data_IF_231926216468
#
_entry.id   IF_231926216468
#
_cell.length_a   1.000
_cell.length_b   1.000
_cell.length_c   1.000
_cell.angle_alpha   90.00
_cell.angle_beta   90.00
_cell.angle_gamma   90.00
#
_symmetry.space_group_name_H-M   'P 1'
#
loop_
_entity.id
_entity.type
_entity.pdbx_description
1 polymer ?
#
# COMPACT_ATOMS: atom_id res chain seq x y z
N UNK A 1 10.57 -14.63 -21.87
CA UNK A 1 10.13 -13.19 -20.69
C UNK A 1 8.91 -13.41 -20.76
N UNK A 2 7.71 -13.03 -20.08
CA UNK A 2 6.23 -12.51 -20.20
C UNK A 2 6.71 -11.38 -20.24
N UNK A 3 6.07 -10.49 -20.71
CA UNK A 3 5.68 -9.00 -20.54
C UNK A 3 4.91 -9.00 -19.26
N UNK A 4 5.71 -7.60 -18.77
CA UNK A 4 5.35 -7.06 -17.70
C UNK A 4 3.79 -6.82 -17.45
N UNK A 5 3.59 -6.76 -16.36
CA UNK A 5 2.14 -6.30 -16.15
C UNK A 5 2.03 -4.83 -16.00
N UNK A 6 3.18 -4.14 -14.93
CA UNK A 6 3.20 -2.73 -14.77
C UNK A 6 4.56 -2.46 -15.40
N UNK A 7 4.41 -1.68 -16.48
CA UNK A 7 6.01 -0.79 -16.86
C UNK A 7 5.80 0.85 -16.41
N UNK A 8 7.19 0.89 -15.85
CA UNK A 8 7.07 1.97 -15.14
C UNK A 8 8.13 3.07 -16.18
N UNK A 9 8.60 3.81 -16.80
CA UNK A 9 9.82 4.54 -17.61
C UNK A 9 9.84 6.02 -17.24
N UNK A 10 10.95 6.11 -16.77
CA UNK A 10 11.15 7.99 -16.37
C UNK A 10 10.04 8.88 -15.91
N UNK A 11 9.13 7.82 -14.87
CA UNK A 11 8.32 8.67 -14.56
C UNK A 11 8.77 9.99 -13.57
N UNK A 12 8.50 11.30 -13.78
CA UNK A 12 8.26 12.39 -13.01
C UNK A 12 7.21 12.88 -12.58
N UNK A 13 6.70 13.47 -11.29
CA UNK A 13 5.79 13.63 -11.47
C UNK A 13 5.69 14.80 -9.91
N UNK A 14 4.72 16.16 -9.44
CA UNK A 14 4.99 16.79 -8.39
C UNK A 14 3.56 17.52 -8.06
N UNK A 15 3.48 18.64 -7.12
CA UNK A 15 2.71 19.37 -7.16
C UNK A 15 2.90 20.83 -7.57
N UNK A 16 2.15 21.48 -8.50
CA UNK A 16 2.71 22.69 -9.21
C UNK A 16 3.92 22.79 -9.27
N UNK A 17 5.28 23.73 -8.78
CA UNK A 17 6.26 23.78 -9.78
C UNK A 17 7.23 22.59 -8.74
N UNK A 18 6.81 21.96 -7.59
CA UNK A 18 7.84 21.06 -7.00
C UNK A 18 7.91 19.90 -7.46
N UNK A 19 8.47 19.25 -7.99
CA UNK A 19 9.13 17.78 -8.30
C UNK A 19 9.54 17.05 -7.03
N UNK A 20 8.62 15.92 -7.01
CA UNK A 20 8.34 15.14 -6.08
C UNK A 20 9.18 13.91 -6.28
N UNK A 21 8.29 13.27 -7.50
CA UNK A 21 9.19 12.04 -8.08
C UNK A 21 10.17 12.61 -9.48
N UNK A 22 11.28 11.75 -9.57
CA UNK A 22 12.17 11.94 -10.75
C UNK A 22 12.52 10.64 -11.00
N UNK A 23 12.60 10.48 -12.15
CA UNK A 23 12.92 9.65 -12.95
C UNK A 23 12.76 8.02 -12.42
N UNK A 24 11.73 7.86 -11.89
CA UNK A 24 11.50 6.55 -11.52
C UNK A 24 11.02 5.62 -12.40
N UNK A 25 11.92 4.53 -12.70
CA UNK A 25 12.02 3.38 -13.64
C UNK A 25 11.73 2.29 -12.57
N UNK A 26 10.51 1.49 -13.21
CA UNK A 26 10.68 -0.20 -12.77
C UNK A 26 9.58 -1.25 -13.61
N UNK A 27 10.13 -2.36 -13.59
CA UNK A 27 8.61 -3.10 -14.08
C UNK A 27 8.09 -4.15 -13.07
N UNK A 28 6.87 -4.45 -13.16
CA UNK A 28 6.69 -5.85 -12.39
C UNK A 28 5.54 -6.73 -13.26
N UNK A 29 6.06 -7.86 -13.13
CA UNK A 29 4.76 -9.22 -13.05
C UNK A 29 3.62 -9.27 -12.25
N UNK A 30 3.09 -10.71 -12.37
CA UNK A 30 1.96 -10.54 -11.08
C UNK A 30 2.73 -11.61 -10.56
N UNK A 31 3.26 -10.37 -9.43
CA UNK A 31 3.76 -10.85 -7.74
C UNK A 31 3.85 -9.46 -7.01
N UNK A 32 4.20 -9.51 -5.87
CA UNK A 32 4.16 -8.63 -4.89
C UNK A 32 5.22 -7.96 -4.95
N UNK A 33 5.28 -6.81 -4.75
CA UNK A 33 6.29 -5.78 -5.04
C UNK A 33 6.08 -4.48 -3.98
N UNK A 34 7.54 -4.59 -2.83
CA UNK A 34 7.36 -3.36 -1.86
C UNK A 34 8.42 -2.53 -2.07
N UNK A 35 7.75 -1.21 -2.55
CA UNK A 35 8.81 0.35 -2.12
C UNK A 35 8.53 0.85 -0.94
N UNK A 36 9.90 0.51 -0.64
CA UNK A 36 10.06 0.91 1.21
C UNK A 36 11.03 2.32 1.34
N UNK A 37 10.35 3.40 1.91
CA UNK A 37 11.31 4.55 1.89
C UNK A 37 10.54 5.45 3.06
N UNK A 38 11.41 6.40 4.07
CA UNK A 38 11.17 6.63 4.89
C UNK A 38 9.89 8.22 4.13
N UNK A 39 9.22 8.97 5.24
CA UNK A 39 8.19 9.95 5.10
C UNK A 39 8.73 11.27 4.34
N UNK A 40 7.80 10.76 3.17
CA UNK A 40 8.30 12.54 2.37
C UNK A 40 9.28 12.08 1.12
N UNK A 41 9.25 10.82 1.07
CA UNK A 41 10.34 10.43 0.40
C UNK A 41 9.56 10.36 -1.48
N UNK A 42 8.14 10.44 -1.32
CA UNK A 42 7.18 10.49 -2.82
C UNK A 42 6.23 9.35 -2.59
N UNK A 43 6.06 8.07 -2.09
CA UNK A 43 5.88 6.88 -2.20
C UNK A 43 3.91 7.12 -2.43
N UNK A 44 3.58 7.82 -1.48
CA UNK A 44 2.11 8.41 -1.53
C UNK A 44 1.71 9.42 -3.89
N UNK A 45 2.46 9.81 -3.55
CA UNK A 45 3.04 10.34 -4.80
C UNK A 45 2.28 9.75 -6.01
N UNK A 46 3.68 8.88 -5.78
CA UNK A 46 3.69 7.64 -7.21
C UNK A 46 2.49 6.82 -7.15
N UNK A 47 1.94 6.20 -5.69
CA UNK A 47 0.34 5.65 -6.50
C UNK A 47 -0.50 6.39 -6.66
N UNK A 48 -0.60 7.83 -6.10
CA UNK A 48 -1.16 8.38 -6.44
C UNK A 48 -1.12 9.35 -8.21
N UNK A 49 0.25 9.01 -8.43
CA UNK A 49 0.69 9.48 -10.12
C UNK A 49 -0.40 8.18 -11.20
N UNK A 50 0.31 6.84 -10.77
CA UNK A 50 -0.36 5.87 -11.12
C UNK A 50 -1.70 5.82 -11.07
N UNK A 51 -2.46 6.18 -10.44
CA UNK A 51 -4.01 6.32 -10.43
C UNK A 51 -4.15 7.29 -11.35
N UNK A 52 -3.77 8.48 -11.49
CA UNK A 52 -3.64 9.51 -12.32
C UNK A 52 -4.67 10.56 -11.36
N UNK A 53 -4.33 10.29 -10.17
CA UNK A 53 -4.68 11.85 -9.09
C UNK A 53 -3.48 12.80 -9.11
N UNK A 54 -2.22 12.25 -9.88
CA UNK A 54 -1.27 13.50 -9.47
C UNK A 54 -0.83 13.36 -11.39
N UNK A 55 -0.82 14.61 -11.86
CA UNK A 55 -0.30 14.33 -13.53
C UNK A 55 1.50 14.10 -13.24
N UNK A 56 1.72 13.17 -13.99
CA UNK A 56 2.90 12.82 -15.11
C UNK A 56 3.26 14.19 -15.64
N UNK A 57 4.68 14.71 -15.78
CA UNK A 57 5.27 15.80 -16.25
C UNK A 57 6.35 15.24 -17.33
N UNK A 58 6.62 13.89 -17.05
CA UNK A 58 7.03 13.05 -18.10
C UNK A 58 7.62 11.44 -17.59
N UNK A 59 7.84 10.99 -18.88
CA UNK A 59 7.76 9.16 -18.73
C UNK A 59 6.71 8.43 -19.37
N UNK A 60 6.75 7.41 -18.65
CA UNK A 60 5.41 6.64 -19.03
C UNK A 60 5.11 5.35 -18.23
N UNK A 61 3.71 4.86 -18.17
CA UNK A 61 3.00 4.36 -17.54
C UNK A 61 2.43 3.05 -18.56
N UNK A 62 2.74 1.52 -18.13
CA UNK A 62 1.95 1.17 -19.34
C UNK A 62 1.43 -0.12 -18.41
N UNK A 63 0.38 -0.45 -18.40
CA UNK A 63 -0.48 -1.23 -17.79
C UNK A 63 -0.80 -2.22 -18.98
N UNK A 64 -0.60 -3.93 -18.93
CA UNK A 64 -0.41 -4.71 -19.68
C UNK A 64 -0.22 -4.28 -21.14
N UNK A 65 1.07 -3.05 -21.07
CA UNK A 65 1.39 -3.26 -22.82
C UNK A 65 0.69 -1.42 -23.34
N UNK A 66 -0.41 -1.14 -22.80
CA UNK A 66 -1.31 -0.08 -22.91
C UNK A 66 -1.00 1.06 -21.79
N UNK A 67 -0.63 2.43 -23.09
CA UNK A 67 -0.68 3.69 -21.31
C UNK A 67 -1.23 3.94 -20.82
N UNK A 68 -1.57 4.45 -19.86
CA UNK A 68 -2.24 4.69 -19.07
C UNK A 68 -2.02 6.25 -18.53
N UNK A 69 -0.77 6.42 -18.57
CA UNK A 69 -0.38 7.44 -17.79
C UNK A 69 -1.31 9.40 -18.69
N UNK A 70 -1.83 10.21 -17.68
CA UNK A 70 -2.56 11.17 -18.04
C UNK A 70 -4.11 11.01 -18.12
N UNK A 71 -4.43 9.70 -17.95
CA UNK A 71 -5.90 9.03 -18.17
C UNK A 71 -6.31 9.44 -16.93
N UNK A 72 -7.53 10.20 -16.51
CA UNK A 72 -8.34 10.30 -15.72
C UNK A 72 -8.52 9.05 -14.66
N UNK A 73 -8.86 9.14 -13.34
CA UNK A 73 -9.01 8.05 -12.20
C UNK A 73 -9.68 7.15 -12.62
N UNK A 74 -10.75 7.22 -13.23
CA UNK A 74 -12.06 6.61 -13.42
C UNK A 74 -11.30 5.76 -14.68
N UNK A 75 -10.57 6.54 -15.49
CA UNK A 75 -10.23 5.66 -16.91
C UNK A 75 -8.99 4.67 -16.56
N UNK A 76 -8.17 5.01 -15.47
CA UNK A 76 -7.00 3.97 -14.99
C UNK A 76 -7.68 3.05 -14.26
N UNK A 77 -8.31 2.91 -13.48
CA UNK A 77 -9.05 2.05 -12.21
C UNK A 77 -9.89 1.21 -13.21
N UNK A 78 -10.44 1.59 -14.13
CA UNK A 78 -10.96 0.55 -15.41
C UNK A 78 -9.98 -0.27 -15.89
N UNK A 79 -9.00 0.41 -16.49
CA UNK A 79 -7.93 -0.46 -16.90
C UNK A 79 -7.36 -1.54 -16.18
N UNK A 80 -7.92 -1.73 -14.45
CA UNK A 80 -7.48 -2.82 -13.86
C UNK A 80 -6.58 -2.64 -12.62
N UNK A 81 -6.35 -1.13 -12.35
CA UNK A 81 -5.31 -0.48 -11.21
C UNK A 81 -6.77 -0.10 -9.84
N UNK A 82 -6.51 -1.03 -9.06
CA UNK A 82 -7.65 -0.85 -7.96
C UNK A 82 -6.25 -0.24 -6.88
N UNK A 83 -6.83 0.30 -5.56
CA UNK A 83 -6.06 1.47 -4.76
C UNK A 83 -6.94 1.86 -3.26
N UNK A 84 -5.63 0.85 -2.92
CA UNK A 84 -5.90 1.25 -1.19
C UNK A 84 -5.05 2.64 -0.63
N UNK A 85 -5.90 3.43 -0.36
CA UNK A 85 -5.34 4.59 -0.21
C UNK A 85 -4.87 4.71 1.44
N UNK A 86 -3.96 5.78 1.89
CA UNK A 86 -3.47 5.97 3.06
C UNK A 86 -4.96 6.28 3.93
N UNK A 87 -5.17 6.16 5.15
CA UNK A 87 -6.60 6.78 6.14
C UNK A 87 -7.73 6.00 5.85
N UNK A 88 -7.72 4.96 5.19
CA UNK A 88 -9.13 4.17 5.11
C UNK A 88 -10.35 4.60 4.78
N UNK A 89 -10.43 5.53 4.63
CA UNK A 89 -11.76 6.37 3.64
C UNK A 89 -12.74 5.80 3.48
N UNK A 90 -13.46 5.48 5.18
CA UNK A 90 -14.56 5.01 5.00
C UNK A 90 -15.91 5.63 4.97
N UNK A 91 -17.15 5.08 4.52
CA UNK A 91 -18.26 6.05 4.98
C UNK A 91 -18.63 5.87 6.33
N UNK A 92 -18.92 6.41 7.24
CA UNK A 92 -19.03 6.27 8.86
C UNK A 92 -20.45 5.72 8.91
N UNK A 93 -21.32 6.34 7.94
CA UNK A 93 -22.57 5.61 8.09
C UNK A 93 -23.23 4.15 7.22
N UNK A 94 -22.02 3.94 6.67
CA UNK A 94 -22.82 2.79 5.94
C UNK A 94 -21.62 1.56 6.59
N UNK A 95 -23.01 0.37 7.11
CA UNK A 95 -22.56 -1.08 7.45
C UNK A 95 -21.41 -1.62 6.66
N UNK A 96 -20.84 -2.33 7.28
CA UNK A 96 -20.21 -3.07 6.67
C UNK A 96 -20.33 -3.89 4.96
N UNK A 97 -21.54 -4.55 5.19
CA UNK A 97 -22.25 -5.08 4.16
C UNK A 97 -22.57 -4.20 3.19
N UNK A 98 -23.05 -2.83 3.31
CA UNK A 98 -23.54 -2.03 2.08
C UNK A 98 -21.91 -1.26 1.75
N UNK A 99 -20.88 -1.33 2.46
CA UNK A 99 -19.42 -1.14 2.11
C UNK A 99 -19.34 -1.72 0.73
N UNK A 100 -19.37 -3.02 0.83
CA UNK A 100 -19.08 -4.23 -0.09
C UNK A 100 -19.98 -4.31 -0.89
N UNK A 101 -21.51 -4.13 -0.73
CA UNK A 101 -22.62 -4.27 -2.02
C UNK A 101 -22.38 -3.31 -2.95
N UNK A 102 -21.98 -2.36 -2.49
CA UNK A 102 -21.84 -0.76 -3.38
C UNK A 102 -21.40 -1.08 -4.55
N UNK A 103 -20.16 -1.62 -4.32
CA UNK A 103 -19.16 -1.81 -5.26
C UNK A 103 -19.26 -3.31 -6.14
N UNK A 104 -19.76 -4.18 -5.36
CA UNK A 104 -20.22 -5.54 -6.26
C UNK A 104 -21.31 -4.98 -7.83
N UNK A 105 -21.75 -4.35 -7.11
CA UNK A 105 -22.80 -4.64 -8.49
C UNK A 105 -22.64 -3.89 -9.80
N UNK A 106 -20.94 -3.38 -10.26
CA UNK A 106 -20.35 -2.76 -11.41
C UNK A 106 -19.24 -3.94 -11.30
N UNK A 107 -19.11 -4.97 -10.80
CA UNK A 107 -17.90 -5.52 -11.16
C UNK A 107 -18.74 -6.81 -11.74
N UNK A 108 -17.60 -7.27 -13.17
CA UNK A 108 -17.78 -8.09 -13.91
C UNK A 108 -17.40 -9.39 -13.87
N UNK A 109 -16.17 -9.17 -12.74
CA UNK A 109 -15.14 -9.85 -12.98
C UNK A 109 -14.86 -10.83 -12.04
N UNK A 110 -15.65 -11.22 -11.09
CA UNK A 110 -16.51 -12.65 -10.39
C UNK A 110 -15.60 -12.91 -9.27
N UNK A 111 -14.04 -12.28 -9.38
CA UNK A 111 -12.96 -13.21 -8.71
C UNK A 111 -13.52 -12.76 -6.96
N UNK A 112 -13.26 -11.64 -6.56
CA UNK A 112 -13.63 -10.94 -5.43
C UNK A 112 -15.30 -10.34 -5.64
N UNK A 113 -15.80 -11.41 -4.54
CA UNK A 113 -17.16 -11.13 -4.32
C UNK A 113 -17.06 -10.92 -2.58
N UNK A 114 -18.36 -10.06 -2.11
CA UNK A 114 -18.46 -9.97 -0.55
C UNK A 114 -18.33 -11.33 -0.15
N UNK A 115 -18.57 -12.14 -0.49
CA UNK A 115 -18.55 -13.45 0.33
C UNK A 115 -16.88 -14.08 0.09
N UNK A 116 -16.08 -13.51 -0.73
CA UNK A 116 -14.96 -14.38 -0.81
C UNK A 116 -14.23 -12.98 -0.10
N UNK A 117 -14.95 -11.86 0.36
CA UNK A 117 -14.18 -10.68 1.04
C UNK A 117 -14.25 -11.36 2.73
N UNK A 118 -15.63 -11.60 2.75
CA UNK A 118 -15.71 -12.52 4.21
C UNK A 118 -15.03 -13.65 4.43
N UNK A 119 -14.61 -14.56 3.42
CA UNK A 119 -13.70 -15.67 3.73
C UNK A 119 -12.51 -15.04 3.93
N UNK A 120 -11.84 -14.04 3.18
CA UNK A 120 -10.70 -13.59 3.42
C UNK A 120 -10.41 -12.83 4.74
N UNK A 121 -11.93 -12.13 5.38
CA UNK A 121 -11.52 -11.47 6.49
C UNK A 121 -13.17 -12.04 7.09
N UNK A 122 -12.65 -12.87 7.83
CA UNK A 122 -13.80 -13.56 8.73
C UNK A 122 -14.24 -12.68 10.01
N UNK A 123 -13.32 -11.72 10.89
CA UNK A 123 -13.37 -11.01 11.50
C UNK A 123 -14.89 -9.60 10.60
N UNK A 124 -14.79 -9.57 9.49
CA UNK A 124 -15.83 -8.31 8.72
C UNK A 124 -17.25 -9.47 8.74
N UNK A 125 -16.88 -10.65 8.67
CA UNK A 125 -18.35 -11.43 8.44
C UNK A 125 -19.03 -11.68 10.37
N UNK A 126 -18.47 -11.49 10.74
CA UNK A 126 -19.01 -11.03 12.17
C UNK A 126 -19.04 -9.92 12.54
N UNK A 127 -18.66 -9.24 12.13
CA UNK A 127 -19.39 -7.22 11.97
C UNK A 127 -20.05 -6.89 10.67
N UNK A 128 -21.21 -7.54 10.32
CA UNK A 128 -21.71 -7.33 8.54
C UNK A 128 -22.40 -5.76 8.68
N UNK A 129 -23.41 -6.01 9.94
CA UNK A 129 -24.08 -4.79 10.06
C UNK A 129 -23.70 -3.73 11.24
N UNK A 130 -22.71 -4.07 11.11
CA UNK A 130 -21.75 -2.93 12.12
C UNK A 130 -21.14 -1.77 11.27
N UNK A 131 -21.29 -0.54 11.29
CA UNK A 131 -21.45 0.73 10.82
C UNK A 131 -19.98 1.14 10.67
N UNK A 132 -19.35 1.69 9.75
CA UNK A 132 -17.69 2.12 8.98
C UNK A 132 -17.03 2.44 10.64
N UNK A 133 -17.75 3.72 11.37
CA UNK A 133 -17.23 4.21 12.65
C UNK A 133 -16.85 3.31 13.78
N UNK A 134 -17.85 2.25 13.94
CA UNK A 134 -17.97 1.55 15.41
C UNK A 134 -16.79 0.39 15.09
N UNK A 135 -16.23 0.26 13.58
CA UNK A 135 -15.22 -0.42 13.33
C UNK A 135 -13.78 -0.31 14.02
N UNK A 136 -12.91 -1.34 14.50
CA UNK A 136 -11.58 -1.04 15.16
C UNK A 136 -10.54 -0.39 13.97
N UNK A 137 -9.68 -0.30 14.45
CA UNK A 137 -8.75 0.07 13.23
C UNK A 137 -8.74 -1.00 12.35
N UNK A 138 -7.82 -1.48 12.60
CA UNK A 138 -7.45 -3.17 11.99
C UNK A 138 -8.86 -3.39 10.75
N UNK A 139 -10.23 -3.47 11.57
CA UNK A 139 -11.31 -3.70 10.99
C UNK A 139 -11.71 -2.50 10.04
N UNK A 140 -11.52 -1.54 10.07
CA UNK A 140 -11.55 -0.49 8.87
C UNK A 140 -10.83 -0.90 7.93
N UNK A 141 -9.31 -0.85 8.49
CA UNK A 141 -8.27 -1.39 6.98
C UNK A 141 -8.53 -2.90 6.44
N UNK A 142 -9.29 -4.19 6.96
CA UNK A 142 -9.53 -5.38 6.04
C UNK A 142 -10.87 -4.70 5.52
N UNK A 143 -11.55 -4.10 6.16
CA UNK A 143 -12.75 -3.28 5.12
C UNK A 143 -12.59 -2.57 3.76
N UNK A 144 -11.09 -1.61 4.27
CA UNK A 144 -10.74 -0.78 2.81
C UNK A 144 -9.89 -1.70 1.77
N UNK A 145 -9.48 -2.67 2.37
CA UNK A 145 -8.76 -3.38 1.48
C UNK A 145 -9.84 -4.53 0.73
N UNK A 146 -10.76 -4.89 1.77
CA UNK A 146 -11.71 -5.88 0.69
C UNK A 146 -12.90 -5.20 -0.17
N UNK A 147 -12.84 -4.04 0.07
CA UNK A 147 -13.77 -3.03 -0.80
C UNK A 147 -13.19 -2.81 -2.18
N UNK A 148 -11.93 -2.62 -1.71
CA UNK A 148 -10.68 -2.91 -3.38
C UNK A 148 -11.05 -3.86 -3.94
N UNK A 149 -10.50 -5.10 -3.46
CA UNK A 149 -10.60 -6.11 -3.96
C UNK A 149 -12.12 -6.63 -5.10
N UNK A 150 -13.18 -6.05 -4.19
CA UNK A 150 -14.12 -6.05 -5.40
C UNK A 150 -14.19 -5.17 -6.70
N UNK A 151 -13.11 -4.47 -7.09
CA UNK A 151 -12.94 -3.83 -8.04
C UNK A 151 -12.46 -4.78 -9.23
N UNK A 152 -12.00 -5.85 -8.55
CA UNK A 152 -11.28 -7.06 -9.40
C UNK A 152 -10.21 -6.46 -10.49
N UNK A 153 -9.44 -5.65 -9.98
CA UNK A 153 -8.48 -4.94 -10.66
C UNK A 153 -7.25 -6.66 -11.05
N UNK A 154 -6.61 -6.05 -11.68
CA UNK A 154 -5.41 -7.00 -12.26
C UNK A 154 -4.16 -6.39 -10.94
N UNK A 155 -3.98 -5.18 -10.48
CA UNK A 155 -3.28 -4.86 -10.15
C UNK A 155 -3.58 -3.55 -8.73
N UNK A 156 -3.22 -3.90 -7.82
CA UNK A 156 -3.58 -3.49 -6.31
C UNK A 156 -2.46 -2.89 -5.84
N UNK A 157 -2.79 -1.48 -5.58
CA UNK A 157 -1.77 -0.19 -5.30
C UNK A 157 -2.11 -0.18 -3.76
N UNK A 158 -1.63 -0.51 -2.82
CA UNK A 158 -1.66 -0.31 -1.34
C UNK A 158 -0.82 0.70 -0.67
N UNK A 159 -1.39 1.84 -0.09
CA UNK A 159 -0.31 3.03 0.31
C UNK A 159 -0.36 2.75 2.19
N UNK A 160 0.68 2.80 2.32
CA UNK A 160 1.09 2.29 3.93
C UNK A 160 -0.19 1.68 4.81
N UNK A 161 -0.44 0.40 4.17
CA UNK A 161 -1.27 -0.49 4.47
C UNK A 161 -1.19 -1.08 6.01
N UNK A 162 -0.02 -0.79 6.62
CA UNK A 162 0.11 -1.40 8.15
C UNK A 162 0.33 -0.39 8.93
N UNK A 163 -0.13 0.97 8.72
CA UNK A 163 0.11 2.36 9.46
C UNK A 163 -1.06 2.26 10.50
N UNK A 164 -0.61 2.20 11.94
CA UNK A 164 -1.34 2.31 13.26
C UNK A 164 -2.55 1.12 13.53
N UNK A 165 -1.58 -0.08 13.31
CA UNK A 165 -2.31 -1.22 13.21
C UNK A 165 -0.87 -1.98 14.12
N UNK A 166 -2.14 -3.25 14.75
CA UNK A 166 -1.43 -4.04 15.55
C UNK A 166 -1.05 -5.10 15.00
N UNK A 167 0.38 -5.80 15.40
CA UNK A 167 1.47 -6.58 14.40
C UNK A 167 -0.03 -7.66 14.05
N UNK A 168 -0.84 -8.51 14.86
CA UNK A 168 -1.81 -9.66 14.04
C UNK A 168 -2.45 -9.10 13.47
N UNK A 169 -2.79 -7.96 13.09
CA UNK A 169 -3.38 -7.51 11.81
C UNK A 169 -2.94 -7.03 10.62
N UNK A 170 -1.23 -6.48 11.37
CA UNK A 170 -0.23 -6.58 9.88
C UNK A 170 -0.45 -8.09 9.42
N UNK A 171 0.06 -9.16 10.16
CA UNK A 171 0.58 -10.53 9.39
C UNK A 171 -1.50 -10.94 8.72
N UNK A 172 -2.62 -10.80 8.97
CA UNK A 172 -3.68 -11.11 8.39
C UNK A 172 -3.85 -9.85 6.80
N UNK A 173 -3.01 -8.78 6.93
CA UNK A 173 -2.74 -8.10 5.66
C UNK A 173 -1.61 -8.88 5.04
N UNK A 174 -0.60 -9.32 5.61
CA UNK A 174 0.36 -10.27 4.66
C UNK A 174 -0.25 -11.21 4.02
N UNK A 175 -0.69 -12.30 4.60
CA UNK A 175 -1.47 -13.22 4.27
C UNK A 175 -2.83 -12.75 3.17
N UNK A 176 -3.21 -11.74 3.31
CA UNK A 176 -4.01 -11.40 2.03
C UNK A 176 -3.41 -11.07 1.15
N UNK A 177 -2.36 -10.52 1.06
CA UNK A 177 -1.69 -9.81 -0.31
C UNK A 177 -0.45 -11.41 -0.51
N UNK A 178 -0.50 -12.29 -0.32
CA UNK A 178 0.50 -13.79 -0.79
C UNK A 178 -0.92 -14.45 -1.15
N UNK A 179 -2.20 -13.90 -0.54
CA UNK A 179 -3.45 -14.96 -1.60
C UNK A 179 -3.93 -14.22 -2.27
N UNK A 180 -3.54 -12.97 -2.99
CA UNK A 180 -3.62 -12.04 -3.74
C UNK A 180 -3.12 -12.41 -4.98
N UNK A 181 -1.88 -12.44 -4.37
CA UNK A 181 -0.74 -13.02 -5.53
C UNK A 181 -0.92 -14.33 -6.16
N UNK A 182 -0.75 -15.17 -5.19
CA UNK A 182 -1.08 -16.91 -5.51
C UNK A 182 -2.79 -16.88 -6.56
N UNK A 183 -3.53 -16.16 -6.14
CA UNK A 183 -4.94 -15.64 -7.34
C UNK A 183 -4.83 -15.21 -8.45
N UNK A 184 -3.24 -14.97 -8.78
CA UNK A 184 -3.15 -14.01 -9.97
C UNK A 184 -3.19 -12.38 -9.98
N UNK A 185 -3.72 -11.87 -9.28
CA UNK A 185 -2.95 -10.40 -8.43
C UNK A 185 -2.21 -9.74 -8.54
N UNK A 186 -1.66 -8.76 -9.29
CA UNK A 186 -0.24 -8.25 -8.77
C UNK A 186 -0.35 -7.00 -7.34
N UNK A 187 0.36 -7.19 -6.56
CA UNK A 187 0.37 -5.74 -5.54
C UNK A 187 1.67 -5.05 -5.48
N UNK A 188 1.58 -3.99 -5.44
CA UNK A 188 2.31 -3.21 -5.08
C UNK A 188 2.19 -2.50 -3.74
N UNK A 189 3.01 -2.40 -2.94
CA UNK A 189 2.77 -1.87 -1.77
C UNK A 189 3.46 -0.98 -1.51
N UNK A 190 3.68 0.32 -0.46
CA UNK A 190 4.61 1.20 -0.11
C UNK A 190 4.16 0.97 1.36
N UNK A 191 5.37 0.93 1.81
CA UNK A 191 5.88 1.19 3.37
C UNK A 191 6.80 2.20 3.76
N UNK A 192 6.88 1.84 4.99
CA UNK A 192 7.61 2.62 5.74
C UNK A 192 8.41 1.60 6.89
N UNK A 193 7.80 0.84 7.21
CA UNK A 193 7.92 -0.01 8.09
C UNK A 193 8.72 -1.04 7.22
N UNK A 194 9.97 -1.68 7.80
CA UNK A 194 10.82 -2.51 7.41
C UNK A 194 10.09 -4.10 7.66
N UNK A 195 9.58 -4.29 8.66
CA UNK A 195 8.81 -5.39 9.16
C UNK A 195 7.64 -5.59 7.67
N UNK A 196 7.19 -5.09 7.77
CA UNK A 196 5.78 -4.96 7.37
C UNK A 196 6.06 -4.94 5.65
N UNK A 197 7.24 -4.10 4.78
CA UNK A 197 7.48 -4.04 3.48
C UNK A 197 8.20 -5.89 2.97
N UNK A 198 8.90 -6.34 4.00
CA UNK A 198 9.11 -6.88 3.90
C UNK A 198 8.53 -8.59 4.40
N UNK A 199 7.53 -8.32 4.67
CA UNK A 199 6.79 -9.79 5.06
C UNK A 199 5.88 -9.57 3.82
N UNK A 200 4.83 -8.77 3.33
CA UNK A 200 4.69 -8.49 2.39
C UNK A 200 5.26 -8.60 0.78
N UNK A 201 5.79 -8.35 0.44
CA UNK A 201 6.80 -8.67 -0.30
C UNK A 201 8.16 -9.31 -0.52
N UNK A 202 8.75 -10.39 -1.05
CA UNK A 202 10.34 -10.56 -1.26
C UNK A 202 11.17 -8.94 -2.00
N UNK A 203 10.23 -8.39 -2.81
CA UNK A 203 11.17 -7.66 -3.78
C UNK A 203 11.52 -6.79 -3.35
N UNK A 204 12.04 -5.90 -3.14
CA UNK A 204 11.90 -4.46 -2.53
C UNK A 204 12.97 -3.44 -3.16
N UNK A 205 11.77 -2.77 -3.80
CA UNK A 205 12.36 -1.24 -4.10
C UNK A 205 12.83 -0.25 -3.26
N UNK A 206 13.87 0.73 -3.03
CA UNK A 206 14.12 1.18 -2.28
C UNK A 206 14.13 2.82 -2.92
N UNK A 207 13.14 3.82 -2.21
CA UNK A 207 13.01 4.89 -2.36
C UNK A 207 13.57 6.47 -1.53
N UNK A 208 14.26 6.89 -2.04
CA UNK A 208 14.63 8.09 -1.32
C UNK A 208 14.22 9.68 -2.38
N UNK A 209 14.47 10.48 -1.76
CA UNK A 209 14.10 11.84 -2.32
C UNK A 209 13.18 11.57 -3.59
N UNK A 210 12.56 10.98 -3.79
CA UNK A 210 11.85 10.91 -5.78
C UNK A 210 12.04 9.52 -6.38
N UNK A 211 13.37 9.17 -5.77
CA UNK A 211 14.11 8.28 -7.27
C UNK A 211 13.94 7.12 -6.45
N UNK A 212 14.22 5.40 -7.24
CA UNK A 212 14.21 4.75 -7.00
C UNK A 212 15.66 4.04 -6.90
N UNK A 213 16.52 4.14 -5.81
CA UNK A 213 17.84 4.68 -5.31
C UNK A 213 18.31 2.74 -5.25
N UNK A 214 17.91 1.65 -5.01
CA UNK A 214 18.35 0.87 -4.76
C UNK A 214 16.92 -0.84 -5.28
N UNK A 215 17.48 -2.02 -5.81
CA UNK A 215 16.35 -3.23 -5.95
C UNK A 215 16.97 -3.71 -4.88
N UNK A 216 16.46 -4.78 -4.26
CA UNK A 216 16.91 -5.65 -3.43
C UNK A 216 15.66 -6.92 -3.07
N UNK A 217 16.10 -7.52 -2.35
CA UNK A 217 15.10 -8.50 -1.85
C UNK A 217 14.94 -8.46 -0.03
N UNK A 218 13.79 -8.71 0.25
CA UNK A 218 13.81 -8.68 1.57
C UNK A 218 14.56 -9.10 2.53
N UNK A 219 14.96 -10.40 2.43
CA UNK A 219 16.22 -11.20 3.01
C UNK A 219 17.18 -10.17 3.21
N UNK A 220 17.82 -10.11 1.91
CA UNK A 220 18.82 -8.99 1.93
C UNK A 220 18.71 -7.68 2.86
N UNK A 221 17.38 -7.02 2.52
CA UNK A 221 16.75 -5.73 3.56
C UNK A 221 17.21 -6.36 4.76
N UNK A 222 16.84 -7.07 5.33
CA UNK A 222 16.42 -7.38 6.85
C UNK A 222 17.99 -7.71 7.50
N UNK A 223 18.94 -8.34 6.26
CA UNK A 223 20.37 -8.90 6.72
C UNK A 223 21.03 -7.76 6.78
N UNK A 224 20.91 -6.93 5.99
CA UNK A 224 21.77 -5.38 6.33
C UNK A 224 21.98 -4.22 6.31
N UNK A 225 22.32 -4.66 8.16
CA UNK A 225 22.00 -2.64 8.88
C UNK A 225 22.56 -2.19 8.58
N UNK A 226 23.76 -1.62 7.18
CA UNK A 226 24.02 -0.22 6.56
C UNK A 226 23.08 -0.04 5.61
N UNK A 227 22.61 -1.18 4.94
CA UNK A 227 21.84 -0.79 3.65
C UNK A 227 20.67 -0.23 4.63
N UNK A 228 20.21 -0.81 5.77
CA UNK A 228 18.51 -0.07 6.19
C UNK A 228 19.25 1.40 6.86
N UNK A 229 20.25 1.81 7.77
CA UNK A 229 20.70 3.29 7.73
C UNK A 229 21.18 3.77 6.56
N UNK A 230 21.76 3.51 5.57
CA UNK A 230 21.52 4.13 4.78
C UNK A 230 20.52 5.14 3.99
N UNK A 231 19.47 3.73 3.80
CA UNK A 231 18.23 4.32 3.10
C UNK A 231 17.13 4.31 4.23
N UNK A 232 16.95 3.80 5.10
CA UNK A 232 15.86 4.13 5.86
C UNK A 232 15.70 4.73 7.07
N UNK A 233 17.33 4.97 7.86
CA UNK A 233 17.65 5.81 8.80
C UNK A 233 17.30 4.90 9.99
N UNK A 234 17.19 3.49 10.58
CA UNK A 234 17.10 3.11 11.23
C UNK A 234 18.44 2.61 11.54
N UNK A 235 19.02 3.07 12.52
CA UNK A 235 20.41 2.66 13.36
C UNK A 235 20.17 1.26 14.16
N UNK A 236 21.05 0.49 14.30
CA UNK A 236 20.45 -0.94 15.02
C UNK A 236 20.16 -0.65 16.32
N UNK A 237 18.87 -0.20 16.82
CA UNK A 237 18.59 0.08 17.97
C UNK A 237 17.16 -1.98 17.88
N UNK A 238 17.72 -3.03 18.92
CA UNK A 238 17.25 -4.00 19.29
C UNK A 238 15.89 -2.83 19.94
N UNK A 239 14.74 -3.03 19.57
CA UNK A 239 13.48 -2.95 20.59
C UNK A 239 13.84 -3.22 21.67
N UNK A 240 14.39 -3.37 22.70
CA UNK A 240 14.56 -3.18 23.97
C UNK A 240 13.66 -2.39 24.81
N UNK A 241 12.32 -3.04 24.81
CA UNK A 241 11.36 -1.80 25.50
C UNK A 241 11.90 -1.21 26.94
N UNK A 242 12.25 -0.02 26.63
CA UNK A 242 12.76 1.08 28.14
C UNK A 242 12.22 2.21 27.25
N UNK A 243 10.37 2.38 28.56
CA UNK A 243 9.57 3.42 28.70
C UNK A 243 10.54 4.57 29.39
N UNK A 244 10.81 5.49 28.85
CA UNK A 244 11.53 6.77 29.67
C UNK A 244 11.12 7.20 30.99
N UNK A 245 11.71 6.12 32.21
CA UNK A 245 11.54 6.77 33.36
C UNK A 245 11.14 8.69 33.26
N UNK A 246 10.27 8.89 33.87
CA UNK A 246 10.10 10.59 33.98
C UNK A 246 10.44 11.04 35.36
N UNK A 247 11.71 12.53 34.79
CA UNK A 247 12.41 12.71 35.38
C UNK A 247 11.55 13.60 36.77
N UNK A 248 11.52 13.26 38.32
CA UNK A 248 11.02 13.92 39.41
C UNK A 248 11.16 15.37 39.33
N UNK A 249 9.82 16.16 39.44
CA UNK A 249 9.73 17.75 39.24
C UNK A 249 10.71 18.01 41.03
N UNK A 250 11.46 19.01 40.46
CA UNK A 250 11.87 20.00 41.69
C UNK A 250 10.91 20.49 41.80
N UNK A 251 10.73 20.85 43.57
CA UNK A 251 10.13 21.68 44.05
C UNK A 251 10.53 23.09 43.89
N UNK A 252 9.48 23.83 43.78
CA UNK A 252 9.94 25.27 44.35
C UNK A 252 9.42 25.37 45.68
N UNK A 253 10.44 25.52 46.85
CA UNK A 253 10.36 26.32 48.01
C UNK A 253 10.38 27.71 48.04
N UNK A 254 9.75 28.41 48.72
CA UNK A 254 9.78 30.08 49.01
C UNK A 254 8.41 30.97 48.09
#
# INVERSE_FOLDING_TARGET
>A
MSEPLLEVRGLSSGYGESRVLDDISFSMGVEAVGIIGRNGMGKTTLCDTLMGLVRATSGEVLLHGQRIEGRTPEKVARSGISYVPQGRRLFASLSVDEHLRMLAKGTRGKRWTPDAVYELFPRLAQRRSSGGADLSGGEQQMLAVGRTLLLNGSLVLMDEPSEGLAPTIVDVLVEAVHRLVAEGTAVLVVEQKLLAATAMAERQLVMVSGRIQAETTATQLRADPELQRRYLGVGSAVETGEQPTAAPAKGRHA
#
